data_IF_394982217927
#
_entry.id   IF_394982217927
#
_cell.length_a   1.000
_cell.length_b   1.000
_cell.length_c   1.000
_cell.angle_alpha   90.00
_cell.angle_beta   90.00
_cell.angle_gamma   90.00
#
_symmetry.space_group_name_H-M   'P 1'
#
loop_
_entity.id
_entity.type
_entity.pdbx_description
1 polymer ?
#
# COMPACT_ATOMS: atom_id res chain seq x y z
N UNK A 1 -7.09 -0.11 1.32
CA UNK A 1 -7.30 -1.63 2.01
C UNK A 1 -8.79 -1.50 2.72
N UNK A 2 -9.63 -2.19 2.46
CA UNK A 2 -10.90 -2.19 2.48
C UNK A 2 -11.52 -2.81 4.14
N UNK A 3 -12.33 -1.27 4.60
CA UNK A 3 -12.81 -1.35 5.75
C UNK A 3 -14.13 -2.37 6.19
N UNK A 4 -14.07 -3.07 6.64
CA UNK A 4 -15.38 -3.91 7.19
C UNK A 4 -16.20 -2.90 8.74
N UNK A 5 -17.55 -2.76 8.05
CA UNK A 5 -18.27 -2.33 9.14
C UNK A 5 -19.49 -3.63 9.04
N UNK A 6 -19.81 -3.85 10.77
CA UNK A 6 -20.70 -5.04 11.22
C UNK A 6 -21.93 -4.10 12.09
N UNK A 7 -22.88 -3.76 11.41
CA UNK A 7 -23.71 -3.16 12.30
C UNK A 7 -24.64 -3.79 13.85
N UNK A 8 -24.86 -5.07 13.43
CA UNK A 8 -25.50 -5.99 14.24
C UNK A 8 -24.56 -7.20 15.39
N UNK A 9 -23.15 -6.64 15.63
CA UNK A 9 -22.19 -7.64 16.82
C UNK A 9 -21.28 -8.26 15.79
N UNK A 10 -20.63 -8.81 16.65
CA UNK A 10 -19.80 -9.82 15.64
C UNK A 10 -19.77 -10.84 14.54
N UNK A 11 -19.59 -10.76 13.38
CA UNK A 11 -19.94 -12.08 12.68
C UNK A 11 -19.82 -13.14 12.72
N UNK A 12 -20.20 -14.29 12.39
CA UNK A 12 -19.62 -15.65 12.48
C UNK A 12 -18.49 -15.99 11.28
N UNK A 13 -18.03 -16.57 11.43
CA UNK A 13 -16.41 -17.14 11.10
C UNK A 13 -16.76 -16.72 9.37
N UNK A 14 -18.03 -17.62 8.84
CA UNK A 14 -18.03 -17.72 7.77
C UNK A 14 -18.97 -16.41 6.90
N UNK A 15 -19.54 -15.66 7.72
CA UNK A 15 -19.77 -14.21 7.02
C UNK A 15 -19.05 -13.49 7.12
N UNK A 16 -18.00 -13.43 7.86
CA UNK A 16 -16.39 -12.83 7.76
C UNK A 16 -15.81 -13.01 6.77
N UNK A 17 -15.51 -14.19 6.62
CA UNK A 17 -14.94 -14.54 5.06
C UNK A 17 -15.35 -14.07 4.11
N UNK A 18 -16.69 -14.03 3.75
CA UNK A 18 -17.45 -13.49 2.68
C UNK A 18 -17.04 -12.41 2.50
N UNK A 19 -17.37 -11.34 3.68
CA UNK A 19 -17.07 -10.18 3.47
C UNK A 19 -15.84 -9.73 3.31
N UNK A 20 -15.18 -10.29 3.95
CA UNK A 20 -13.26 -9.90 3.34
C UNK A 20 -13.47 -10.88 1.64
N UNK A 21 -13.54 -11.31 1.33
CA UNK A 21 -13.62 -11.92 0.04
C UNK A 21 -14.34 -10.93 -0.89
N UNK A 22 -15.65 -10.35 -0.79
CA UNK A 22 -16.17 -9.47 -1.44
C UNK A 22 -15.71 -7.80 -1.40
N UNK A 23 -14.83 -7.98 -0.01
CA UNK A 23 -14.25 -6.37 -0.07
C UNK A 23 -12.95 -6.22 -0.81
N UNK A 24 -12.27 -7.47 -0.70
CA UNK A 24 -10.77 -7.81 -1.48
C UNK A 24 -11.07 -7.92 -3.05
N UNK A 25 -12.71 -8.50 -3.40
CA UNK A 25 -12.56 -8.56 -4.94
C UNK A 25 -13.25 -7.05 -5.54
N UNK A 26 -13.83 -6.11 -4.81
CA UNK A 26 -13.78 -4.24 -4.93
C UNK A 26 -12.51 -3.74 -4.03
N UNK A 27 -11.62 -4.33 -4.18
CA UNK A 27 -10.18 -3.79 -3.67
C UNK A 27 -9.55 -3.00 -4.90
N UNK A 28 -9.03 -2.34 -5.28
CA UNK A 28 -8.20 -0.94 -6.18
C UNK A 28 -6.77 -0.68 -6.01
N UNK A 29 -6.05 -1.99 -5.90
CA UNK A 29 -4.68 -1.66 -5.29
C UNK A 29 -4.02 0.06 -6.02
N UNK A 30 -4.71 0.41 -6.92
CA UNK A 30 -4.71 2.19 -7.62
C UNK A 30 -4.88 2.74 -6.48
N UNK A 31 -6.15 2.53 -6.01
CA UNK A 31 -6.83 3.73 -4.64
C UNK A 31 -5.90 3.35 -3.59
N UNK A 32 -5.63 2.17 -3.19
CA UNK A 32 -4.41 2.10 -1.93
C UNK A 32 -3.45 2.63 -2.46
N UNK A 33 -2.57 2.82 -3.64
CA UNK A 33 -0.97 3.14 -3.81
C UNK A 33 -1.90 4.82 -3.73
N UNK A 34 -2.56 5.30 -4.07
CA UNK A 34 -3.24 6.72 -3.83
C UNK A 34 -3.26 7.51 -2.14
N UNK A 35 -3.85 6.28 -1.46
CA UNK A 35 -4.10 6.91 -0.24
C UNK A 35 -2.96 6.34 0.39
N UNK A 36 -2.04 5.44 0.15
CA UNK A 36 -0.67 5.21 0.97
C UNK A 36 0.02 6.55 0.41
N UNK A 37 0.31 7.21 -0.71
CA UNK A 37 0.60 8.05 -1.31
C UNK A 37 0.28 9.76 -0.47
N UNK A 38 -0.67 9.45 -0.05
CA UNK A 38 -1.51 10.90 1.02
C UNK A 38 -0.69 10.48 2.32
N UNK A 39 -0.99 9.38 2.73
CA UNK A 39 -0.01 9.25 4.46
C UNK A 39 1.31 9.62 4.22
N UNK A 40 1.76 9.12 3.21
CA UNK A 40 3.59 9.96 3.09
C UNK A 40 3.40 11.09 3.00
N UNK A 41 2.75 11.62 2.08
CA UNK A 41 2.58 13.24 1.89
C UNK A 41 3.29 14.28 3.29
N UNK A 42 1.90 13.83 4.00
CA UNK A 42 1.53 14.31 5.42
C UNK A 42 2.79 14.15 6.30
N UNK A 43 3.59 12.60 6.70
CA UNK A 43 4.57 12.45 7.57
C UNK A 43 5.81 13.65 6.71
N UNK A 44 5.71 13.51 5.33
CA UNK A 44 6.79 14.60 4.81
C UNK A 44 6.62 15.72 4.67
N UNK A 45 5.85 16.50 4.93
CA UNK A 45 5.18 17.86 5.63
C UNK A 45 5.57 18.44 7.12
N UNK A 46 4.88 16.82 7.81
CA UNK A 46 4.96 16.91 9.12
C UNK A 46 6.47 16.93 9.69
N UNK A 47 7.34 16.43 9.18
CA UNK A 47 8.93 16.31 9.97
C UNK A 47 9.97 16.98 8.29
N UNK A 48 9.72 17.43 7.28
CA UNK A 48 9.98 18.75 6.55
C UNK A 48 11.49 17.46 5.87
N UNK A 49 11.04 15.54 5.81
CA UNK A 49 11.77 15.02 5.33
C UNK A 49 11.55 14.29 4.27
N UNK A 50 11.66 13.82 3.08
CA UNK A 50 11.14 13.07 2.07
C UNK A 50 11.31 11.39 2.70
N UNK A 51 9.71 10.38 2.42
CA UNK A 51 10.00 9.37 2.78
C UNK A 51 11.04 8.54 2.43
N UNK A 52 11.76 8.31 1.30
CA UNK A 52 12.50 7.95 0.58
C UNK A 52 14.12 8.42 1.80
N UNK A 53 14.02 9.07 2.03
CA UNK A 53 15.47 9.72 2.66
C UNK A 53 15.39 9.75 3.99
N UNK A 54 13.83 9.26 5.33
CA UNK A 54 13.26 9.14 5.94
C UNK A 54 13.64 7.59 6.16
N UNK A 55 13.55 6.88 5.17
CA UNK A 55 13.40 5.23 5.16
C UNK A 55 14.79 5.19 5.13
N UNK A 56 15.62 5.45 4.33
CA UNK A 56 17.15 5.30 4.34
C UNK A 56 17.89 5.36 5.65
N UNK A 57 17.21 6.43 6.54
CA UNK A 57 17.77 6.70 7.85
C UNK A 57 17.25 5.50 8.84
N UNK A 58 15.99 5.03 8.64
CA UNK A 58 15.31 4.15 9.61
C UNK A 58 16.16 2.81 9.39
N UNK A 59 16.12 2.68 8.33
CA UNK A 59 17.22 1.45 7.68
C UNK A 59 18.64 1.38 8.69
N UNK A 60 19.30 2.31 8.62
CA UNK A 60 20.77 2.06 9.30
C UNK A 60 20.31 2.56 10.99
N UNK A 61 19.06 2.26 11.55
CA UNK A 61 19.14 2.50 12.84
C UNK A 61 19.90 4.21 13.84
N UNK A 62 19.69 4.92 12.28
CA UNK A 62 19.91 5.90 11.85
C UNK A 62 18.72 7.51 12.89
N UNK A 63 17.87 6.93 13.70
CA UNK A 63 16.52 8.31 13.56
C UNK A 63 16.52 8.67 14.91
N UNK A 64 16.30 9.45 15.13
CA UNK A 64 16.65 10.28 16.41
C UNK A 64 15.72 9.90 17.13
N UNK A 65 15.76 10.07 18.44
CA UNK A 65 14.27 9.59 19.00
C UNK A 65 13.19 10.72 19.21
N UNK A 66 13.69 11.52 19.15
CA UNK A 66 11.89 12.86 18.58
C UNK A 66 11.59 12.40 17.49
N UNK A 67 11.79 11.14 16.62
CA UNK A 67 10.72 10.92 15.63
C UNK A 67 9.76 10.10 16.01
N UNK A 68 8.90 10.76 16.53
CA UNK A 68 7.46 9.98 16.61
C UNK A 68 6.62 9.50 15.41
N UNK A 69 6.38 8.18 15.72
CA UNK A 69 5.28 6.94 14.39
C UNK A 69 6.81 7.12 12.99
N UNK A 70 7.75 6.99 13.74
CA UNK A 70 8.66 5.72 12.95
C UNK A 70 8.47 4.96 12.19
N UNK A 71 7.73 4.42 13.29
CA UNK A 71 6.91 2.92 12.72
C UNK A 71 6.45 2.73 11.85
N UNK A 72 5.04 3.64 11.79
CA UNK A 72 4.19 3.35 11.04
C UNK A 72 4.61 4.79 9.66
N UNK A 73 5.49 5.63 9.99
CA UNK A 73 6.14 6.01 8.29
C UNK A 73 6.72 5.27 7.76
N UNK A 74 7.82 4.29 8.55
CA UNK A 74 8.50 3.39 7.79
C UNK A 74 7.18 2.24 7.20
N UNK A 75 6.40 1.75 7.66
CA UNK A 75 5.49 1.11 7.00
C UNK A 75 4.53 1.05 6.39
N UNK A 76 4.07 2.16 6.68
CA UNK A 76 3.39 2.85 4.87
C UNK A 76 4.28 3.19 3.93
N UNK A 77 5.43 3.60 3.91
CA UNK A 77 6.31 3.47 2.91
C UNK A 77 7.28 2.64 2.09
N UNK A 78 7.20 1.30 2.92
CA UNK A 78 7.21 -0.14 2.68
C UNK A 78 5.56 -0.60 1.64
N UNK A 79 4.38 -0.45 2.56
CA UNK A 79 3.73 -1.27 1.88
C UNK A 79 3.38 0.16 0.22
N UNK A 80 3.58 1.10 0.35
CA UNK A 80 3.87 2.10 -0.96
C UNK A 80 4.66 1.66 -1.98
N UNK A 81 5.96 0.87 -1.16
CA UNK A 81 7.19 0.70 -2.40
C UNK A 81 6.37 -0.75 -2.96
N UNK A 82 6.05 -1.77 -2.42
CA UNK A 82 5.46 -2.86 -2.56
C UNK A 82 4.04 -2.79 -3.32
N UNK A 83 3.42 -2.05 -3.02
CA UNK A 83 1.64 -1.71 -4.02
C UNK A 83 2.21 -1.58 -4.94
N UNK A 84 2.79 -0.12 -5.52
CA UNK A 84 3.53 0.86 -6.55
C UNK A 84 4.22 -0.65 -7.59
N UNK A 85 5.36 -1.46 -6.78
CA UNK A 85 5.84 -2.59 -7.97
C UNK A 85 4.96 -3.30 -8.20
N UNK A 86 3.95 -3.82 -7.81
CA UNK A 86 2.72 -4.37 -8.13
C UNK A 86 2.11 -4.22 -9.01
N UNK A 87 1.79 -3.21 -9.03
CA UNK A 87 1.02 -2.55 -10.42
C UNK A 87 1.80 -2.01 -11.81
N UNK A 88 3.33 -1.62 -11.23
CA UNK A 88 4.32 -1.49 -12.16
C UNK A 88 4.07 -2.88 -13.30
N UNK A 89 4.53 -3.89 -12.36
CA UNK A 89 4.04 -5.60 -13.06
C UNK A 89 2.93 -5.56 -13.81
N UNK A 90 2.25 -5.41 -12.97
CA UNK A 90 0.66 -5.66 -13.97
C UNK A 90 1.01 -4.78 -14.66
N UNK A 91 0.55 -3.64 -14.98
CA UNK A 91 0.47 -3.01 -16.17
C UNK A 91 1.88 -3.07 -17.02
N UNK A 92 2.99 -3.91 -17.14
CA UNK A 92 3.76 -4.20 -17.73
C UNK A 92 4.13 -5.32 -18.94
N UNK A 93 3.30 -5.90 -18.02
CA UNK A 93 2.48 -7.19 -18.36
C UNK A 93 1.35 -7.25 -19.36
N UNK A 94 0.26 -6.55 -19.42
CA UNK A 94 -0.71 -6.03 -19.50
C UNK A 94 -0.75 -4.95 -20.86
N UNK A 95 0.58 -4.20 -20.61
CA UNK A 95 0.19 -3.11 -21.75
C UNK A 95 1.78 -3.07 -22.54
N UNK A 96 2.82 -4.00 -22.11
CA UNK A 96 3.80 -4.49 -23.00
C UNK A 96 4.07 -5.81 -23.46
N UNK A 97 4.19 -6.60 -22.60
CA UNK A 97 4.34 -8.41 -22.88
C UNK A 97 2.76 -9.08 -23.84
N UNK A 98 1.66 -8.79 -23.82
CA UNK A 98 1.24 -9.07 -23.78
C UNK A 98 0.65 -9.24 -25.63
N UNK A 99 0.89 -7.17 -25.71
CA UNK A 99 0.64 -6.99 -27.22
C UNK A 99 1.97 -8.25 -28.51
N UNK A 100 3.29 -7.98 -27.37
CA UNK A 100 4.20 -9.14 -28.09
C UNK A 100 3.95 -10.56 -28.18
N UNK A 101 3.23 -11.23 -27.53
CA UNK A 101 3.06 -12.46 -27.67
C UNK A 101 1.80 -12.87 -28.32
N UNK A 102 1.33 -11.66 -28.84
CA UNK A 102 -0.04 -11.19 -30.13
C UNK A 102 0.56 -11.43 -30.91
N UNK A 103 1.72 -10.62 -30.99
CA UNK A 103 2.54 -10.47 -32.84
C UNK A 103 3.34 -11.78 -33.33
N UNK A 104 3.80 -12.55 -32.06
CA UNK A 104 4.90 -13.48 -32.08
C UNK A 104 3.75 -15.27 -32.55
N UNK A 105 2.23 -15.25 -32.02
CA UNK A 105 1.53 -16.17 -32.28
C UNK A 105 0.80 -16.10 -33.65
#
# INVERSE_FOLDING_TARGET
MPKLTFKNGLPSSGEFRQALAEAMTKANPVDDLLMLSRNLHEYEVRYRMRSEDFYAKYQKGGLDDELQHCMEWASAYESFMETRKKIEFALMREAVYRPIEDIAA
#
